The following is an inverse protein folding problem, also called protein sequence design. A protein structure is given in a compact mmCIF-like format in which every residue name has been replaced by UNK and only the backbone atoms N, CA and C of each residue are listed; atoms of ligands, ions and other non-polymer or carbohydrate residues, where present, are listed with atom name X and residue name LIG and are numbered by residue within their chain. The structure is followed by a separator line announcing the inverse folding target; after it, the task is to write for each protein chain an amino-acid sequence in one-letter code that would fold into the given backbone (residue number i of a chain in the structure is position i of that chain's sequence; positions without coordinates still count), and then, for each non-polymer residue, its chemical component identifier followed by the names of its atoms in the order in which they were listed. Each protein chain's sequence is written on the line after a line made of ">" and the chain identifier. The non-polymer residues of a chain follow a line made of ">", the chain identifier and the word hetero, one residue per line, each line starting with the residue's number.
data_IF_264790943335
#
_entry.id   IF_264790943335
#
_cell.length_a   1.000
_cell.length_b   1.000
_cell.length_c   1.000
_cell.angle_alpha   90.00
_cell.angle_beta   90.00
_cell.angle_gamma   90.00
#
_symmetry.space_group_name_H-M   'P 1'
#
loop_
_entity.id
_entity.type
_entity.pdbx_description
1 polymer ?
#
# COMPACT_ATOMS: atom_id res chain seq x y z
N UNK A 1 14.98 -7.94 -42.12
CA UNK A 1 15.00 -9.51 -42.23
C UNK A 1 16.66 -9.78 -41.40
N UNK A 2 16.80 -9.82 -39.83
CA UNK A 2 17.75 -10.13 -39.33
C UNK A 2 18.10 -11.62 -39.63
N UNK A 3 19.41 -11.55 -39.47
CA UNK A 3 20.36 -12.89 -40.23
C UNK A 3 20.02 -13.56 -38.72
N UNK A 4 19.62 -15.07 -39.14
CA UNK A 4 19.59 -16.13 -38.15
C UNK A 4 20.84 -16.24 -37.68
N UNK A 5 20.75 -15.97 -36.37
CA UNK A 5 22.16 -16.34 -35.50
C UNK A 5 21.86 -17.53 -34.15
N UNK A 6 21.20 -18.62 -35.38
CA UNK A 6 20.73 -19.71 -34.75
C UNK A 6 22.02 -20.53 -34.15
N UNK A 7 22.86 -19.90 -34.78
CA UNK A 7 24.96 -20.51 -33.84
C UNK A 7 25.03 -20.22 -32.86
N UNK A 8 24.12 -19.49 -32.00
CA UNK A 8 24.41 -19.21 -30.23
C UNK A 8 23.36 -19.63 -29.45
N UNK A 9 22.01 -20.33 -30.21
CA UNK A 9 20.83 -21.22 -29.62
C UNK A 9 21.53 -21.94 -28.74
N UNK A 10 21.96 -22.04 -27.18
CA UNK A 10 22.35 -23.33 -26.17
C UNK A 10 20.73 -23.60 -25.99
N UNK A 11 20.62 -24.72 -26.31
CA UNK A 11 19.19 -26.01 -26.29
C UNK A 11 19.85 -27.00 -25.34
N UNK A 12 20.90 -27.49 -25.02
CA UNK A 12 21.56 -27.86 -24.01
C UNK A 12 21.98 -29.48 -24.29
N UNK A 13 22.51 -29.86 -23.51
CA UNK A 13 23.58 -30.99 -24.39
C UNK A 13 22.52 -32.23 -24.50
N UNK A 14 21.48 -32.60 -23.58
CA UNK A 14 20.89 -33.72 -24.81
C UNK A 14 20.01 -33.37 -25.44
N UNK A 15 19.75 -31.85 -25.52
CA UNK A 15 19.08 -32.20 -26.66
C UNK A 15 19.53 -31.89 -27.66
N UNK A 16 20.68 -31.74 -27.74
CA UNK A 16 21.74 -31.35 -29.38
C UNK A 16 22.36 -32.91 -29.30
N UNK A 17 21.96 -33.78 -28.58
CA UNK A 17 22.79 -35.00 -28.77
C UNK A 17 21.15 -35.96 -29.29
N UNK A 18 20.04 -35.32 -29.28
CA UNK A 18 18.92 -35.84 -30.02
C UNK A 18 18.59 -35.24 -31.45
N UNK A 19 19.27 -34.22 -31.25
CA UNK A 19 19.14 -33.37 -32.69
C UNK A 19 20.45 -33.38 -33.61
N UNK A 20 21.18 -34.67 -33.08
CA UNK A 20 22.17 -34.66 -33.97
C UNK A 20 22.05 -35.84 -34.98
N UNK A 21 20.73 -36.69 -34.83
CA UNK A 21 19.97 -38.37 -35.34
C UNK A 21 18.73 -37.67 -35.91
N UNK A 22 18.61 -36.14 -36.49
CA UNK A 22 17.29 -35.87 -36.89
C UNK A 22 17.79 -34.98 -38.59
N UNK A 23 17.14 -35.52 -39.11
CA UNK A 23 16.79 -34.50 -40.56
C UNK A 23 17.23 -33.25 -40.39
N UNK A 24 17.97 -32.63 -40.90
CA UNK A 24 18.18 -31.07 -41.06
C UNK A 24 17.58 -29.85 -41.10
N UNK A 25 16.36 -30.54 -41.80
CA UNK A 25 15.11 -28.95 -41.85
C UNK A 25 14.26 -29.18 -40.30
N UNK A 26 13.97 -30.58 -39.98
CA UNK A 26 13.41 -30.68 -38.66
C UNK A 26 14.40 -30.10 -37.60
N UNK A 27 15.07 -30.50 -37.57
CA UNK A 27 16.45 -29.62 -36.58
C UNK A 27 16.58 -28.42 -36.31
N UNK A 28 16.38 -27.41 -37.96
CA UNK A 28 16.23 -25.88 -38.53
C UNK A 28 15.15 -25.61 -38.10
N UNK A 29 13.70 -25.88 -38.10
CA UNK A 29 12.27 -25.43 -37.58
C UNK A 29 12.66 -25.92 -36.04
N UNK A 30 13.38 -26.65 -35.36
CA UNK A 30 13.17 -26.84 -33.81
C UNK A 30 13.95 -25.77 -33.38
N UNK A 31 15.49 -25.47 -34.04
CA UNK A 31 15.89 -24.27 -33.11
C UNK A 31 15.02 -22.73 -33.54
N UNK A 32 14.58 -22.71 -34.91
CA UNK A 32 13.36 -21.18 -34.84
C UNK A 32 12.48 -21.70 -33.46
N UNK A 33 12.02 -22.14 -33.48
CA UNK A 33 11.18 -22.50 -32.47
C UNK A 33 11.20 -22.47 -31.09
N UNK A 34 12.48 -22.72 -30.89
CA UNK A 34 13.21 -22.43 -29.74
C UNK A 34 13.63 -21.00 -29.22
N UNK A 35 13.97 -20.33 -30.85
CA UNK A 35 14.46 -19.12 -30.70
C UNK A 35 13.15 -18.55 -30.57
N UNK A 36 12.25 -18.41 -31.08
CA UNK A 36 11.10 -17.75 -31.42
C UNK A 36 10.49 -17.66 -29.54
N UNK A 37 9.90 -18.98 -28.66
CA UNK A 37 9.69 -19.33 -27.44
C UNK A 37 10.84 -18.38 -26.59
N UNK A 38 11.96 -18.37 -26.27
CA UNK A 38 13.15 -17.53 -25.73
C UNK A 38 12.56 -16.10 -26.07
N UNK A 39 12.59 -15.41 -27.36
CA UNK A 39 12.16 -14.39 -27.50
C UNK A 39 10.52 -13.74 -26.94
N UNK A 40 9.67 -15.12 -27.27
CA UNK A 40 8.77 -14.51 -26.40
C UNK A 40 8.62 -14.65 -25.03
N UNK A 41 9.03 -15.52 -23.68
CA UNK A 41 9.26 -15.64 -22.71
C UNK A 41 9.94 -14.61 -22.47
N UNK A 42 11.16 -14.03 -22.67
CA UNK A 42 11.80 -12.21 -22.36
C UNK A 42 11.44 -11.70 -22.72
N UNK A 43 10.20 -11.24 -24.06
CA UNK A 43 9.60 -10.20 -24.19
C UNK A 43 8.47 -9.90 -22.99
N UNK A 44 8.00 -11.37 -22.79
CA UNK A 44 7.15 -11.52 -21.77
C UNK A 44 7.62 -10.75 -20.43
N UNK A 45 8.63 -11.27 -20.08
CA UNK A 45 9.24 -10.96 -18.95
C UNK A 45 9.90 -9.64 -18.95
N UNK A 46 9.96 -9.09 -19.62
CA UNK A 46 10.86 -7.43 -19.78
C UNK A 46 9.49 -6.71 -19.65
N UNK A 47 8.66 -7.18 -20.48
CA UNK A 47 7.40 -5.96 -19.79
C UNK A 47 6.65 -6.46 -18.66
N UNK A 48 6.67 -7.79 -17.56
CA UNK A 48 6.23 -7.75 -16.70
C UNK A 48 6.89 -7.64 -15.36
N UNK A 49 8.37 -8.05 -15.66
CA UNK A 49 8.74 -8.13 -14.82
C UNK A 49 9.14 -6.35 -14.22
N UNK A 50 9.32 -5.96 -12.87
CA UNK A 50 9.39 -4.50 -12.70
C UNK A 50 10.98 -4.50 -12.61
N UNK A 51 11.81 -5.11 -13.65
CA UNK A 51 12.58 -4.39 -14.02
C UNK A 51 13.58 -3.29 -13.79
N UNK A 52 12.28 -1.79 -14.55
CA UNK A 52 12.87 -0.40 -14.01
C UNK A 52 12.49 -0.09 -12.48
N UNK A 53 11.67 -0.50 -11.90
CA UNK A 53 11.54 -0.12 -10.71
C UNK A 53 12.39 0.31 -9.52
N UNK A 54 12.65 1.41 -9.63
CA UNK A 54 13.54 1.88 -8.65
C UNK A 54 13.12 1.68 -7.19
N UNK A 55 12.29 1.54 -6.75
CA UNK A 55 12.33 0.95 -5.20
C UNK A 55 13.56 0.04 -4.81
N UNK A 56 12.49 -1.32 -6.15
CA UNK A 56 12.85 -2.33 -5.81
C UNK A 56 14.63 -2.58 -5.94
N UNK A 57 15.05 -1.92 -6.70
CA UNK A 57 16.56 -1.56 -7.01
C UNK A 57 17.16 -0.83 -6.11
N UNK A 58 16.60 -0.02 -5.43
CA UNK A 58 17.01 0.87 -4.01
C UNK A 58 17.03 -0.16 -3.14
N UNK A 59 15.66 -1.03 -2.26
CA UNK A 59 16.02 -1.60 -1.51
C UNK A 59 17.14 -3.05 -1.26
N UNK A 60 18.08 -3.26 -2.22
CA UNK A 60 18.78 -4.42 -2.48
C UNK A 60 20.22 -3.81 -1.84
N UNK A 61 20.10 -2.41 -1.47
CA UNK A 61 20.85 -1.51 -0.33
C UNK A 61 21.02 -2.23 0.91
N UNK A 62 19.88 -2.65 1.33
CA UNK A 62 19.53 -3.75 2.69
C UNK A 62 20.12 -5.05 2.36
N UNK A 63 20.76 -5.62 1.68
CA UNK A 63 21.13 -6.80 1.78
C UNK A 63 22.46 -7.13 2.51
N UNK A 64 22.99 -8.28 3.10
CA UNK A 64 24.21 -7.79 3.61
C UNK A 64 25.65 -7.75 3.21
N UNK A 65 25.36 -7.93 1.74
CA UNK A 65 26.56 -7.73 0.84
C UNK A 65 26.57 -6.57 0.40
N UNK A 66 25.31 -5.56 0.43
CA UNK A 66 25.39 -4.35 -0.15
C UNK A 66 26.63 -3.55 1.02
N UNK A 67 26.92 -3.88 2.46
CA UNK A 67 27.71 -3.62 3.38
C UNK A 67 28.75 -3.42 2.82
N UNK A 68 29.15 -4.25 1.87
CA UNK A 68 30.83 -4.71 1.68
C UNK A 68 31.18 -3.77 0.62
N UNK A 69 29.85 -3.07 0.33
CA UNK A 69 30.27 -2.19 -0.77
C UNK A 69 30.69 -0.90 -0.47
N UNK A 70 31.84 0.08 -1.35
CA UNK A 70 31.72 1.31 -0.55
C UNK A 70 30.89 2.29 -0.72
N UNK A 71 30.87 3.10 0.68
CA UNK A 71 29.76 3.56 1.33
C UNK A 71 29.18 5.01 0.29
N UNK A 72 30.26 5.38 -0.39
CA UNK A 72 29.81 6.52 -1.25
C UNK A 72 28.69 5.77 -2.68
N UNK A 73 28.81 4.69 -2.73
CA UNK A 73 27.87 4.09 -3.69
C UNK A 73 26.88 3.75 -3.62
N UNK A 74 26.40 2.98 -2.29
CA UNK A 74 25.35 3.20 -1.20
C UNK A 74 24.49 4.29 -1.11
N UNK A 75 24.78 5.46 -0.41
CA UNK A 75 24.68 6.69 0.74
C UNK A 75 23.86 7.04 -0.06
N UNK A 76 23.62 6.98 -1.95
CA UNK A 76 23.15 7.87 -2.47
C UNK A 76 21.87 6.81 -2.75
N UNK A 77 21.87 5.29 -2.55
CA UNK A 77 20.38 4.52 -3.15
C UNK A 77 19.54 4.76 -1.68
N UNK A 78 20.47 4.63 -0.23
CA UNK A 78 19.56 4.86 0.88
C UNK A 78 18.92 5.91 1.20
N UNK A 79 19.82 7.16 0.37
CA UNK A 79 19.33 8.52 0.21
C UNK A 79 17.30 8.37 -0.50
N UNK A 80 17.67 7.86 -2.06
CA UNK A 80 16.25 7.62 -2.66
C UNK A 80 15.58 6.75 -2.17
N UNK A 81 15.94 5.53 -1.54
CA UNK A 81 14.90 4.62 -0.70
C UNK A 81 14.41 5.38 0.07
N UNK A 82 14.74 6.29 1.38
CA UNK A 82 14.26 7.30 1.71
C UNK A 82 13.36 8.35 1.57
N UNK A 83 13.59 8.93 0.27
CA UNK A 83 12.34 9.62 -0.22
C UNK A 83 10.97 8.83 -0.55
N UNK A 84 11.69 7.83 -1.51
CA UNK A 84 10.67 6.87 -2.01
C UNK A 84 9.72 6.06 -0.84
N UNK A 85 9.79 6.06 0.87
CA UNK A 85 9.44 5.79 1.80
C UNK A 85 8.65 6.78 2.84
N UNK A 86 8.33 8.23 2.24
CA UNK A 86 8.26 9.05 3.21
C UNK A 86 7.12 9.29 3.55
N UNK A 87 6.43 8.24 3.57
CA UNK A 87 5.41 8.17 4.55
C UNK A 87 5.23 7.41 5.58
N UNK A 88 6.73 6.43 5.36
CA UNK A 88 7.12 6.17 7.08
C UNK A 88 8.39 6.61 7.40
N UNK A 89 8.76 7.07 6.84
CA UNK A 89 9.72 8.23 7.47
C UNK A 89 9.87 9.90 6.80
N UNK A 90 10.36 10.39 7.91
CA UNK A 90 9.78 12.03 7.57
C UNK A 90 11.33 12.37 7.15
N UNK A 91 11.14 13.28 6.50
CA UNK A 91 12.24 13.97 5.62
C UNK A 91 13.59 14.28 6.34
N UNK A 92 13.20 15.43 7.51
CA UNK A 92 14.28 15.82 8.93
C UNK A 92 15.03 14.79 9.26
N UNK A 93 14.14 13.66 9.47
CA UNK A 93 15.38 12.75 9.71
C UNK A 93 16.84 12.51 8.67
N UNK A 94 16.53 12.57 7.58
CA UNK A 94 17.42 12.23 6.39
C UNK A 94 18.82 11.96 6.60
N UNK A 95 19.51 12.84 7.42
CA UNK A 95 20.91 13.11 7.81
C UNK A 95 20.99 12.59 8.75
N UNK A 96 20.02 12.14 9.70
CA UNK A 96 20.38 11.35 11.01
C UNK A 96 20.34 9.67 10.23
N UNK A 97 19.81 9.26 9.40
CA UNK A 97 19.84 7.81 8.51
C UNK A 97 20.88 8.16 7.91
N UNK A 98 21.68 8.66 7.41
CA UNK A 98 22.73 8.84 6.57
C UNK A 98 24.11 8.32 7.38
N UNK A 99 24.11 9.13 8.41
CA UNK A 99 25.01 9.06 9.00
C UNK A 99 24.64 7.70 10.46
N UNK A 100 24.00 7.15 10.59
CA UNK A 100 23.57 5.87 11.11
C UNK A 100 24.09 5.05 9.85
N UNK A 101 23.61 5.04 8.52
CA UNK A 101 24.15 3.98 7.57
C UNK A 101 25.59 4.10 7.35
N UNK A 102 26.21 5.36 7.46
CA UNK A 102 27.71 5.21 7.77
C UNK A 102 28.52 4.11 8.77
N UNK A 103 28.09 4.41 10.11
CA UNK A 103 28.39 3.86 11.16
C UNK A 103 28.00 2.54 10.64
N UNK A 104 26.97 1.71 10.19
CA UNK A 104 26.32 0.36 10.05
C UNK A 104 27.42 -0.26 9.25
N UNK A 105 27.66 0.57 8.06
CA UNK A 105 29.08 -0.08 7.13
C UNK A 105 30.07 -0.51 7.89
N UNK A 106 30.29 0.34 8.69
CA UNK A 106 32.01 0.14 9.72
C UNK A 106 31.87 -0.55 10.81
N UNK A 107 30.80 -1.14 11.68
CA UNK A 107 30.52 -1.26 12.69
C UNK A 107 30.89 -2.83 13.30
N UNK A 108 32.13 -2.85 14.02
CA UNK A 108 32.58 -4.23 13.90
C UNK A 108 31.64 -5.33 14.90
N UNK A 109 31.31 -4.48 15.42
CA UNK A 109 29.97 -5.67 16.46
C UNK A 109 28.83 -6.80 15.43
N UNK A 110 28.87 -6.40 13.80
CA UNK A 110 28.32 -6.87 13.48
C UNK A 110 28.57 -7.99 12.91
N UNK A 111 28.36 -9.13 13.34
CA UNK A 111 29.18 -10.51 12.66
C UNK A 111 28.53 -10.99 11.36
N UNK A 112 29.42 -11.58 11.01
CA UNK A 112 29.07 -12.42 8.85
C UNK A 112 28.44 -13.19 9.49
N UNK A 113 28.26 -14.51 10.65
CA UNK A 113 27.36 -15.38 10.64
C UNK A 113 26.01 -15.24 11.13
N UNK A 114 25.26 -13.70 11.09
CA UNK A 114 24.16 -13.45 10.76
C UNK A 114 23.65 -13.24 9.56
N UNK A 115 24.57 -12.98 8.86
CA UNK A 115 23.98 -12.90 7.15
C UNK A 115 24.55 -14.37 6.59
N UNK A 116 25.36 -15.17 7.16
CA UNK A 116 25.57 -16.40 6.14
C UNK A 116 25.76 -17.65 7.48
N UNK A 117 24.95 -18.60 7.10
CA UNK A 117 25.24 -20.20 8.21
C UNK A 117 26.10 -21.16 7.27
N UNK A 118 27.27 -21.85 7.61
CA UNK A 118 27.59 -22.86 6.97
C UNK A 118 26.59 -24.36 7.08
N UNK A 119 26.53 -25.09 6.48
CA UNK A 119 25.91 -26.57 6.31
C UNK A 119 26.72 -27.19 7.12
N UNK A 120 25.84 -27.94 8.13
CA UNK A 120 26.98 -29.30 8.55
C UNK A 120 27.49 -30.26 7.92
N UNK A 121 27.10 -30.32 6.23
CA UNK A 121 27.48 -31.69 5.78
C UNK A 121 27.61 -30.89 4.19
N UNK A 122 27.78 -29.73 3.99
CA UNK A 122 28.38 -29.06 2.57
C UNK A 122 29.33 -28.00 2.52
N UNK A 123 30.23 -27.62 2.52
CA UNK A 123 30.87 -26.40 2.30
C UNK A 123 30.44 -25.03 1.56
N UNK A 124 28.69 -25.25 1.15
CA UNK A 124 27.89 -24.45 0.50
C UNK A 124 27.36 -23.56 1.64
N UNK A 125 28.12 -22.05 1.63
CA UNK A 125 27.46 -21.15 2.30
C UNK A 125 26.42 -20.60 1.95
N UNK A 126 25.06 -20.69 3.21
CA UNK A 126 23.82 -20.78 2.76
C UNK A 126 23.14 -19.65 3.56
N UNK A 127 22.32 -18.21 2.85
CA UNK A 127 21.84 -16.84 3.50
C UNK A 127 21.23 -17.25 4.09
N UNK A 128 21.35 -16.39 5.39
CA UNK A 128 20.18 -16.60 6.27
C UNK A 128 18.83 -15.72 5.74
N UNK A 129 17.90 -15.63 6.57
CA UNK A 129 16.30 -14.93 6.48
C UNK A 129 17.05 -13.28 6.80
N UNK A 130 16.73 -12.31 5.77
CA UNK A 130 17.17 -11.21 5.80
C UNK A 130 16.28 -10.64 7.08
N UNK A 131 15.24 -10.49 7.16
CA UNK A 131 14.38 -10.26 8.95
C UNK A 131 15.12 -10.74 9.98
N UNK A 132 15.78 -12.37 9.76
CA UNK A 132 16.74 -12.10 11.13
C UNK A 132 17.91 -11.73 11.20
N UNK A 133 18.44 -11.11 10.36
CA UNK A 133 19.76 -10.71 9.97
C UNK A 133 19.65 -8.59 10.53
N UNK A 134 18.68 -8.38 9.96
CA UNK A 134 18.15 -7.03 10.50
C UNK A 134 17.64 -7.01 11.52
N UNK A 135 16.99 -8.17 12.26
CA UNK A 135 16.31 -8.38 13.23
C UNK A 135 17.53 -7.77 14.59
N UNK A 136 18.66 -8.95 14.30
CA UNK A 136 20.09 -8.89 15.13
C UNK A 136 20.68 -7.55 14.95
N UNK A 137 20.91 -7.02 14.37
CA UNK A 137 21.68 -5.30 14.06
C UNK A 137 20.50 -4.79 14.35
N UNK A 138 19.14 -4.54 14.53
CA UNK A 138 18.20 -3.47 15.03
C UNK A 138 18.44 -3.77 16.47
N UNK A 139 18.81 -4.75 17.30
CA UNK A 139 18.54 -5.20 18.37
C UNK A 139 19.83 -4.50 19.12
N UNK A 140 20.80 -4.26 18.53
CA UNK A 140 22.37 -3.36 19.14
C UNK A 140 21.52 -2.37 19.78
N UNK A 141 22.18 -2.14 21.18
CA UNK A 141 21.85 -0.78 21.68
C UNK A 141 23.52 0.00 21.34
N UNK A 142 23.16 1.30 21.76
CA UNK A 142 24.39 2.29 21.98
C UNK A 142 24.72 2.26 23.33
N UNK A 143 26.53 1.42 23.56
CA UNK A 143 26.72 1.69 24.87
C UNK A 143 26.45 2.26 25.74
N UNK A 144 26.62 3.87 25.36
CA UNK A 144 27.09 5.34 25.78
C UNK A 144 25.57 5.88 26.33
N UNK A 145 24.67 5.46 26.00
CA UNK A 145 23.20 6.22 25.42
C UNK A 145 22.12 4.59 25.85
N UNK A 146 22.05 3.85 26.08
CA UNK A 146 21.14 2.67 26.52
C UNK A 146 20.37 2.49 25.33
N UNK A 147 20.40 3.57 24.46
CA UNK A 147 18.89 3.40 23.55
C UNK A 147 19.59 2.37 22.39
N UNK A 148 18.50 2.22 21.19
CA UNK A 148 18.97 1.44 20.00
C UNK A 148 19.78 2.26 19.13
N UNK A 149 20.98 1.38 18.61
CA UNK A 149 21.82 1.75 17.69
C UNK A 149 21.92 2.24 16.54
N UNK A 150 20.69 1.71 16.21
CA UNK A 150 20.22 2.35 14.73
C UNK A 150 18.78 2.36 14.43
N UNK A 151 18.50 3.44 15.30
CA UNK A 151 16.75 3.82 15.78
C UNK A 151 16.34 4.15 14.39
N UNK A 152 16.81 5.46 13.48
CA UNK A 152 16.16 6.27 12.75
C UNK A 152 16.63 4.95 11.51
N UNK A 153 17.24 4.20 10.98
CA UNK A 153 17.92 3.50 10.09
C UNK A 153 16.66 2.17 9.79
N UNK A 154 16.30 1.87 11.53
CA UNK A 154 15.42 0.96 11.27
C UNK A 154 14.41 0.96 10.93
N UNK A 155 13.47 2.09 10.71
CA UNK A 155 12.28 2.56 10.04
C UNK A 155 12.19 2.34 8.91
N UNK A 156 13.20 2.76 8.04
CA UNK A 156 13.60 2.34 6.83
C UNK A 156 13.47 0.90 6.62
N UNK A 157 14.36 0.40 7.06
CA UNK A 157 14.67 -1.62 7.09
C UNK A 157 13.57 -2.25 7.24
N UNK A 158 12.30 -1.95 8.35
CA UNK A 158 10.88 -2.28 8.94
C UNK A 158 10.21 -1.83 7.23
N UNK A 159 10.01 -0.73 7.29
CA UNK A 159 9.32 -0.04 5.66
C UNK A 159 9.34 -0.98 5.15
N UNK A 160 10.76 -1.37 4.34
CA UNK A 160 11.16 -1.69 3.20
C UNK A 160 10.71 -3.27 3.45
N UNK A 161 11.24 -4.15 4.25
CA UNK A 161 11.36 -5.21 4.56
C UNK A 161 9.23 -5.66 4.78
N UNK A 162 8.34 -4.67 5.02
CA UNK A 162 7.66 -5.01 5.19
C UNK A 162 6.20 -4.86 3.93
N UNK A 163 7.35 -5.08 2.75
CA UNK A 163 6.62 -4.73 1.57
C UNK A 163 6.04 -5.91 1.04
N UNK A 164 5.09 -6.44 0.38
CA UNK A 164 4.48 -7.52 -0.12
C UNK A 164 5.06 -7.93 -1.24
N UNK A 165 6.11 -8.79 -1.22
CA UNK A 165 6.52 -9.44 -2.16
C UNK A 165 5.59 -10.05 -3.25
N UNK A 166 4.48 -10.02 -2.90
CA UNK A 166 3.41 -10.45 -4.25
C UNK A 166 2.05 -10.67 -3.12
N UNK A 167 1.24 -11.11 -4.50
CA UNK A 167 -0.37 -11.56 -3.96
C UNK A 167 -0.39 -12.79 -3.13
N UNK A 168 0.35 -13.86 -3.72
CA UNK A 168 0.44 -15.46 -2.79
C UNK A 168 -0.17 -15.35 -1.09
N UNK A 169 0.46 -14.01 -0.61
CA UNK A 169 0.18 -14.28 0.92
C UNK A 169 -1.63 -13.83 1.27
N UNK A 170 -1.91 -12.92 0.11
CA UNK A 170 -3.71 -12.43 0.00
C UNK A 170 -4.21 -13.98 -0.56
N UNK A 171 -3.64 -14.67 -1.78
CA UNK A 171 -3.89 -15.92 -1.95
C UNK A 171 -4.54 -17.05 -1.24
N UNK A 172 -3.31 -17.43 -0.32
CA UNK A 172 -2.69 -18.12 0.76
C UNK A 172 -4.22 -17.85 2.03
N UNK A 173 -4.49 -16.35 2.08
CA UNK A 173 -5.07 -15.79 3.11
C UNK A 173 -6.92 -15.98 2.55
N UNK A 174 -7.17 -16.39 0.82
CA UNK A 174 -8.36 -16.66 0.45
C UNK A 174 -8.66 -18.13 0.52
N UNK A 175 -7.49 -19.05 0.31
CA UNK A 175 -7.53 -20.03 0.48
C UNK A 175 -8.18 -21.05 1.75
N UNK A 176 -7.68 -20.38 2.67
CA UNK A 176 -7.66 -20.48 4.08
C UNK A 176 -9.18 -19.90 4.58
N UNK A 177 -9.86 -18.50 3.97
CA UNK A 177 -11.23 -18.13 4.37
C UNK A 177 -11.94 -19.43 3.69
N UNK A 178 -11.74 -19.64 2.08
CA UNK A 178 -12.50 -20.56 1.70
C UNK A 178 -12.77 -21.78 2.88
N UNK A 179 -11.66 -22.92 3.06
CA UNK A 179 -11.60 -23.55 4.30
C UNK A 179 -12.97 -23.58 5.53
N UNK A 180 -12.62 -22.20 6.06
CA UNK A 180 -13.58 -21.84 6.87
C UNK A 180 -14.92 -21.74 6.87
N UNK A 181 -15.49 -21.02 5.47
CA UNK A 181 -16.37 -21.03 5.19
C UNK A 181 -17.36 -22.23 4.21
N UNK A 182 -16.83 -23.12 4.04
CA UNK A 182 -16.57 -24.54 3.17
C UNK A 182 -18.74 -24.43 3.40
N UNK A 183 -18.78 -24.78 4.78
CA UNK A 183 -20.16 -25.39 5.05
C UNK A 183 -20.76 -24.42 5.72
N UNK A 184 -20.43 -22.71 5.78
CA UNK A 184 -20.76 -21.56 6.04
C UNK A 184 -20.98 -20.80 5.41
N UNK A 185 -21.84 -20.74 4.55
CA UNK A 185 -21.42 -19.69 3.10
C UNK A 185 -22.02 -18.33 4.00
N UNK A 186 -23.28 -18.32 5.00
CA UNK A 186 -23.90 -17.12 5.09
C UNK A 186 -22.90 -16.15 6.41
N UNK A 187 -21.84 -16.46 6.40
CA UNK A 187 -21.34 -16.07 8.02
C UNK A 187 -20.77 -14.67 7.25
N UNK A 188 -21.04 -13.69 8.48
CA UNK A 188 -21.05 -12.11 8.33
C UNK A 188 -19.33 -12.03 8.51
N UNK A 189 -18.65 -10.53 7.58
CA UNK A 189 -17.66 -10.45 7.11
C UNK A 189 -17.11 -10.19 8.80
N UNK A 190 -17.48 -9.69 9.63
CA UNK A 190 -16.77 -9.45 11.02
C UNK A 190 -16.87 -10.89 11.71
N UNK A 191 -17.64 -12.37 11.56
CA UNK A 191 -17.33 -13.40 12.19
C UNK A 191 -16.20 -14.37 11.48
N UNK A 192 -16.05 -13.99 9.94
CA UNK A 192 -15.01 -14.12 9.42
C UNK A 192 -13.56 -13.53 9.98
N UNK A 193 -13.74 -12.01 9.72
CA UNK A 193 -12.52 -11.66 10.81
C UNK A 193 -12.17 -12.41 11.96
N UNK A 194 -12.89 -12.50 13.08
CA UNK A 194 -13.06 -12.42 14.11
C UNK A 194 -11.80 -13.96 14.53
N UNK A 195 -12.60 -14.88 13.68
CA UNK A 195 -12.37 -16.67 13.29
C UNK A 195 -11.11 -16.57 12.88
N UNK A 196 -10.48 -15.65 12.22
CA UNK A 196 -9.17 -15.29 11.67
C UNK A 196 -8.10 -14.81 12.46
N UNK A 197 -8.84 -13.50 13.29
CA UNK A 197 -7.73 -12.70 14.43
C UNK A 197 -7.65 -14.61 15.37
N UNK A 198 -8.59 -15.39 15.70
CA UNK A 198 -8.01 -16.15 16.88
C UNK A 198 -7.01 -17.22 15.82
N UNK A 199 -7.68 -18.14 14.72
CA UNK A 199 -6.66 -18.84 14.41
C UNK A 199 -5.68 -18.03 13.96
N UNK A 200 -4.94 -17.41 13.53
CA UNK A 200 -3.58 -16.51 13.58
C UNK A 200 -3.09 -16.38 14.54
N UNK A 201 -3.63 -15.87 15.65
CA UNK A 201 -3.19 -15.83 17.36
C UNK A 201 -2.84 -17.18 17.42
N UNK A 202 -3.56 -18.16 16.92
CA UNK A 202 -2.98 -19.85 18.17
C UNK A 202 -1.97 -20.20 17.08
N UNK A 203 -2.23 -19.89 15.74
CA UNK A 203 -1.05 -20.79 15.12
C UNK A 203 0.33 -19.94 15.43
N UNK A 204 0.34 -18.80 15.98
CA UNK A 204 1.77 -18.35 16.41
C UNK A 204 2.41 -18.53 17.94
N UNK A 205 1.19 -18.51 18.21
CA UNK A 205 1.86 -19.95 19.24
C UNK A 205 1.71 -21.40 18.95
N UNK A 206 2.44 -22.10 19.87
CA UNK A 206 2.41 -24.04 19.67
C UNK A 206 0.83 -23.69 20.18
N UNK A 207 0.32 -24.51 19.43
CA UNK A 207 -1.14 -24.89 19.71
C UNK A 207 -1.41 -25.83 21.22
N UNK A 208 -0.14 -26.46 21.69
CA UNK A 208 -0.20 -27.30 22.89
C UNK A 208 -0.12 -26.27 24.31
N UNK A 209 0.78 -25.00 24.16
CA UNK A 209 1.22 -23.92 24.86
C UNK A 209 -0.06 -23.04 25.39
N UNK A 210 -0.81 -22.84 24.25
CA UNK A 210 -2.05 -21.89 24.35
C UNK A 210 -2.78 -22.19 25.78
N UNK A 211 -2.95 -21.84 26.93
CA UNK A 211 -3.80 -21.80 27.64
C UNK A 211 -5.08 -21.85 27.44
N UNK A 212 -6.02 -22.38 27.51
CA UNK A 212 -7.50 -21.66 27.73
C UNK A 212 -7.98 -21.46 28.89
N UNK A 213 -8.16 -20.14 29.51
CA UNK A 213 -8.27 -19.46 30.57
C UNK A 213 -9.55 -19.83 30.84
N UNK A 214 -10.21 -19.72 32.16
CA UNK A 214 -11.62 -19.33 32.96
C UNK A 214 -12.19 -18.56 31.63
N UNK A 215 -11.28 -17.20 31.82
CA UNK A 215 -12.63 -15.91 31.04
C UNK A 215 -13.08 -16.40 29.89
N UNK A 216 -12.66 -16.54 28.69
CA UNK A 216 -12.68 -17.44 27.85
C UNK A 216 -13.42 -18.70 28.05
N UNK A 217 -13.32 -19.59 28.46
CA UNK A 217 -14.97 -20.23 28.76
C UNK A 217 -16.02 -19.51 29.05
N UNK A 218 -16.01 -18.65 29.79
CA UNK A 218 -17.10 -17.70 30.04
C UNK A 218 -17.18 -16.98 28.87
N UNK A 219 -17.10 -16.57 28.27
CA UNK A 219 -17.21 -15.87 27.09
C UNK A 219 -17.52 -16.28 26.12
N UNK A 220 -17.46 -17.48 26.25
CA UNK A 220 -17.53 -18.60 24.66
C UNK A 220 -19.29 -19.18 25.68
N UNK A 221 -19.67 -19.76 26.57
CA UNK A 221 -20.85 -19.99 27.36
C UNK A 221 -21.76 -18.45 27.41
N UNK A 222 -21.43 -17.07 26.78
CA UNK A 222 -22.26 -16.23 26.42
C UNK A 222 -22.25 -16.08 25.58
N UNK A 223 -21.06 -16.44 24.61
CA UNK A 223 -21.07 -16.13 23.29
C UNK A 223 -22.59 -16.11 22.25
N UNK A 224 -23.89 -17.05 22.30
CA UNK A 224 -24.98 -17.27 22.32
C UNK A 224 -25.88 -16.24 22.46
N UNK A 225 -26.25 -16.10 23.39
CA UNK A 225 -26.49 -15.20 24.45
C UNK A 225 -26.49 -13.23 23.57
N UNK A 226 -25.35 -13.09 24.09
CA UNK A 226 -25.05 -11.92 23.38
C UNK A 226 -25.47 -11.84 21.79
N UNK A 227 -25.28 -13.04 21.08
CA UNK A 227 -25.43 -12.70 19.49
C UNK A 227 -26.93 -12.80 19.76
N UNK A 228 -28.03 -13.68 20.19
CA UNK A 228 -29.59 -13.56 20.07
C UNK A 228 -29.66 -12.17 20.36
N UNK A 229 -28.96 -11.13 21.75
CA UNK A 229 -29.36 -9.97 22.37
C UNK A 229 -29.32 -8.89 20.86
N UNK A 230 -27.89 -9.23 20.37
CA UNK A 230 -27.06 -8.22 19.18
C UNK A 230 -27.89 -8.35 18.07
N UNK A 231 -28.79 -9.44 17.58
CA UNK A 231 -29.89 -10.39 16.37
C UNK A 231 -30.93 -9.14 17.12
N UNK A 232 -31.93 -9.31 18.10
CA UNK A 232 -33.03 -8.75 18.25
C UNK A 232 -32.64 -7.21 18.29
N UNK A 233 -31.69 -6.53 18.77
CA UNK A 233 -31.14 -5.12 19.17
C UNK A 233 -31.09 -4.60 17.16
N UNK A 234 -30.35 -5.24 16.31
CA UNK A 234 -30.33 -5.04 14.90
C UNK A 234 -31.50 -5.29 14.23
N UNK A 235 -32.70 -5.95 14.60
CA UNK A 235 -33.83 -6.19 14.27
C UNK A 235 -34.78 -4.98 14.71
N UNK A 236 -34.43 -4.71 16.13
CA UNK A 236 -35.17 -3.08 16.60
C UNK A 236 -34.54 -1.69 15.85
N UNK A 237 -33.56 -1.97 14.94
CA UNK A 237 -33.13 -0.77 14.61
C UNK A 237 -33.82 -0.81 13.05
N UNK A 238 -33.54 -1.74 12.54
CA UNK A 238 -34.11 -1.99 11.10
C UNK A 238 -35.35 -1.48 11.09
N UNK A 239 -36.30 -1.91 11.86
CA UNK A 239 -38.03 -1.51 11.95
C UNK A 239 -38.08 -0.18 12.27
N UNK A 240 -36.85 0.08 13.09
CA UNK A 240 -37.22 1.90 13.65
C UNK A 240 -36.87 2.87 12.24
N UNK A 241 -35.36 2.18 11.40
CA UNK A 241 -35.68 2.78 10.26
C UNK A 241 -36.46 2.71 9.08
N UNK A 242 -37.36 1.50 8.96
CA UNK A 242 -38.43 1.26 8.24
C UNK A 242 -39.47 1.98 8.68
N UNK A 243 -39.78 2.20 9.93
CA UNK A 243 -40.90 3.36 10.29
C UNK A 243 -40.37 4.42 10.28
N UNK A 244 -39.03 5.08 9.91
CA UNK A 244 -38.61 6.13 9.78
C UNK A 244 -38.95 6.52 8.40
N UNK A 245 -38.28 5.47 7.51
CA UNK A 245 -39.01 5.49 5.89
C UNK A 245 -40.83 5.47 5.41
N UNK A 246 -41.42 4.90 6.38
CA UNK A 246 -43.02 5.32 6.17
C UNK A 246 -43.65 6.16 6.56
N UNK A 247 -42.82 6.93 7.07
CA UNK A 247 -43.18 8.41 7.25
C UNK A 247 -43.18 9.36 6.44
N UNK A 248 -44.50 10.04 5.45
CA UNK A 248 -44.95 10.18 4.22
C UNK A 248 -43.53 10.90 3.10
N UNK A 249 -43.08 10.30 2.36
CA UNK A 249 -42.22 10.80 1.29
C UNK A 249 -42.93 12.25 0.42
N UNK A 250 -43.98 12.50 1.07
CA UNK A 250 -44.38 13.57 0.66
C UNK A 250 -43.97 15.22 1.12
N UNK A 251 -43.97 14.70 2.51
CA UNK A 251 -43.60 15.91 3.48
C UNK A 251 -42.25 16.51 2.93
N UNK A 252 -41.15 16.04 3.22
CA UNK A 252 -40.21 15.75 2.92
C UNK A 252 -39.78 16.92 1.73
N UNK A 253 -40.07 16.37 0.56
CA UNK A 253 -39.72 16.68 -0.83
C UNK A 253 -40.04 18.56 -0.91
N UNK A 254 -41.24 18.53 -0.21
CA UNK A 254 -42.10 20.11 -0.88
C UNK A 254 -41.45 20.87 0.29
N UNK A 255 -40.62 20.32 1.57
CA UNK A 255 -39.74 21.46 2.07
C UNK A 255 -38.38 21.92 1.12
N UNK A 256 -37.77 20.55 1.09
CA UNK A 256 -36.88 20.70 0.56
C UNK A 256 -36.53 21.60 -1.21
N UNK A 257 -37.63 21.61 -2.00
CA UNK A 257 -37.90 22.26 -3.47
C UNK A 257 -38.49 23.49 -2.69
N UNK A 258 -39.16 23.84 -2.15
CA UNK A 258 -39.37 25.18 -1.61
C UNK A 258 -37.93 26.06 -0.99
N UNK A 259 -37.46 25.18 -0.09
CA UNK A 259 -36.00 26.31 0.05
C UNK A 259 -34.76 26.48 -0.49
N UNK A 260 -35.25 25.48 -1.99
CA UNK A 260 -34.56 25.42 -3.13
C UNK A 260 -35.02 26.47 -4.58
N UNK A 261 -36.20 26.77 -4.16
CA UNK A 261 -36.73 27.99 -5.03
C UNK A 261 -36.50 29.21 -4.27
N UNK A 262 -36.79 29.15 -2.70
CA UNK A 262 -36.00 30.71 -1.78
C UNK A 262 -34.78 31.23 -2.31
N UNK A 263 -33.92 30.01 -2.27
CA UNK A 263 -32.37 30.40 -2.06
C UNK A 263 -32.05 30.70 -3.72
N UNK A 264 -32.55 30.41 -4.87
CA UNK A 264 -32.25 30.26 -6.28
C UNK A 264 -32.90 32.25 -6.35
N UNK A 265 -33.97 32.34 -5.45
CA UNK A 265 -34.54 33.77 -5.74
C UNK A 265 -33.70 34.77 -5.36
N UNK A 266 -32.84 34.45 -4.20
CA UNK A 266 -31.94 35.03 -3.73
C UNK A 266 -30.65 35.54 -4.20
N UNK A 267 -30.32 34.06 -4.93
CA UNK A 267 -29.02 33.96 -6.03
C UNK A 267 -29.04 35.16 -7.21
N UNK A 268 -30.63 34.47 -7.48
CA UNK A 268 -30.58 35.71 -8.95
C UNK A 268 -31.13 37.35 -8.81
N UNK A 269 -31.43 37.47 -7.52
CA UNK A 269 -31.62 38.96 -6.61
C UNK A 269 -30.17 39.31 -6.47
N UNK A 270 -29.34 38.61 -5.90
CA UNK A 270 -28.07 39.44 -5.41
C UNK A 270 -27.63 39.62 -7.18
N UNK A 271 -27.60 38.58 -8.32
CA UNK A 271 -26.74 38.89 -8.96
C UNK A 271 -27.15 40.29 -9.83
N UNK A 272 -28.27 40.22 -9.63
CA UNK A 272 -29.18 41.41 -10.95
C UNK A 272 -28.26 42.66 -10.23
N UNK A 273 -28.21 42.87 -8.89
CA UNK A 273 -27.91 43.98 -7.96
C UNK A 273 -26.39 43.90 -8.49
N UNK A 274 -26.05 43.08 -8.49
CA UNK A 274 -23.97 43.10 -8.73
C UNK A 274 -23.87 43.63 -10.45
N UNK A 275 -24.72 42.69 -11.34
CA UNK A 275 -24.88 43.44 -12.92
C UNK A 275 -24.98 45.09 -13.09
N UNK A 276 -26.62 45.17 -12.15
CA UNK A 276 -26.76 46.90 -11.90
C UNK A 276 -25.64 47.54 -11.37
N UNK A 277 -25.08 47.66 -10.68
CA UNK A 277 -23.98 47.98 -10.14
C UNK A 277 -22.77 48.31 -10.79
N UNK A 278 -22.46 46.97 -11.46
CA UNK A 278 -21.45 47.14 -12.40
C UNK A 278 -21.54 47.98 -13.57
N UNK A 279 -22.83 47.82 -14.34
CA UNK A 279 -23.18 48.64 -15.28
C UNK A 279 -23.53 50.32 -14.86
N UNK A 280 -23.71 50.87 -13.56
CA UNK A 280 -23.39 51.75 -13.13
C UNK A 280 -22.40 52.17 -12.40
N UNK A 281 -21.49 51.54 -12.32
CA UNK A 281 -19.83 52.05 -11.99
C UNK A 281 -19.61 52.13 -13.10
N UNK A 282 -19.95 51.43 -14.67
CA UNK A 282 -19.13 51.87 -15.83
C UNK A 282 -19.62 52.97 -16.52
N UNK A 283 -20.75 53.90 -16.19
CA UNK A 283 -21.55 54.56 -16.80
C UNK A 283 -20.91 55.75 -15.76
N UNK A 284 -20.86 55.76 -14.71
CA UNK A 284 -20.29 56.51 -13.66
C UNK A 284 -18.84 56.74 -13.56
N UNK A 285 -17.96 55.58 -14.38
CA UNK A 285 -16.45 56.15 -14.64
C UNK A 285 -16.29 57.29 -16.11
N UNK A 286 -17.17 56.52 -16.92
CA UNK A 286 -17.25 57.14 -18.04
C UNK A 286 -17.47 59.20 -18.10
N UNK A 287 -18.46 59.16 -16.64
CA UNK A 287 -18.93 59.84 -16.68
C UNK A 287 -18.13 61.40 -15.43
N UNK A 288 -17.12 60.52 -14.86
CA UNK A 288 -16.22 60.84 -13.88
C UNK A 288 -16.44 61.37 -12.59
N UNK A 289 -18.04 60.99 -11.94
CA UNK A 289 -18.84 61.49 -10.69
C UNK A 289 -18.62 60.54 -10.09
N UNK A 290 -17.76 60.98 -9.10
CA UNK A 290 -17.49 60.24 -7.60
C UNK A 290 -18.73 59.65 -6.71
N UNK A 291 -19.61 60.60 -7.23
CA UNK A 291 -21.33 60.31 -6.43
C UNK A 291 -21.51 58.95 -6.65
N UNK A 292 -21.57 58.95 -7.92
CA UNK A 292 -22.31 57.38 -8.61
C UNK A 292 -21.42 56.99 -8.41
N UNK A 293 -20.00 56.47 -8.33
CA UNK A 293 -19.72 55.46 -8.42
C UNK A 293 -19.14 54.92 -6.79
N UNK A 294 -19.98 55.76 -5.41
CA UNK A 294 -20.00 55.66 -4.56
C UNK A 294 -21.40 54.74 -4.55
N UNK A 295 -22.46 55.10 -4.89
CA UNK A 295 -23.88 54.45 -4.96
C UNK A 295 -23.69 53.43 -5.90
N UNK A 296 -22.94 53.00 -7.04
CA UNK A 296 -22.84 52.02 -7.49
C UNK A 296 -21.92 50.69 -7.04
N UNK A 297 -21.21 51.18 -6.16
CA UNK A 297 -20.24 50.39 -4.97
C UNK A 297 -21.40 49.78 -3.94
N UNK A 298 -22.11 50.82 -3.66
CA UNK A 298 -22.81 50.30 -2.37
C UNK A 298 -24.00 48.96 -2.53
N UNK A 299 -24.21 48.97 -4.27
CA UNK A 299 -25.12 48.36 -4.81
C UNK A 299 -24.36 46.31 -5.09
N UNK A 300 -22.93 46.78 -5.54
CA UNK A 300 -22.25 45.91 -5.41
C UNK A 300 -22.38 45.80 -3.91
N UNK A 301 -22.03 46.05 -2.94
CA UNK A 301 -21.42 45.48 -1.60
C UNK A 301 -23.33 44.95 -1.00
N UNK A 302 -24.30 45.22 -1.78
CA UNK A 302 -24.99 44.61 -0.76
C UNK A 302 -25.96 43.19 -1.37
N UNK A 303 -25.39 43.36 -2.74
CA UNK A 303 -25.38 41.87 -3.30
C UNK A 303 -24.38 40.75 -3.25
N UNK A 304 -23.17 41.44 -2.74
CA UNK A 304 -22.32 40.41 -2.50
C UNK A 304 -22.75 39.76 -1.02
N UNK A 305 -23.40 40.94 -0.06
CA UNK A 305 -23.75 40.35 1.08
C UNK A 305 -24.70 39.73 1.53
N UNK A 306 -25.96 39.92 0.57
CA UNK A 306 -26.95 38.72 0.19
C UNK A 306 -26.37 37.57 -0.39
N UNK A 307 -25.00 37.18 -0.96
CA UNK A 307 -24.69 35.74 -1.31
C UNK A 307 -23.91 35.42 0.49
N UNK A 308 -23.54 36.19 0.50
CA UNK A 308 -22.81 35.00 2.06
C UNK A 308 -23.50 34.97 3.50
N UNK A 309 -24.82 35.42 3.38
CA UNK A 309 -26.33 34.56 3.73
C UNK A 309 -26.79 33.38 3.13
#
# INVERSE_FOLDING_TARGET
>A
MEKENLKYLDVGHEAKKILSSIEAAAKRCFKLDAQNFYFSVTSYFLKKLPLKNQLLKSIQVLHPVARKEPVNKTIGVVKRLTKMLSRCVQQEEMDKILDERRIYVSDEEIKEEWSVGKQPDEDVLQWKNIDAYWGNVLCLNDINIGKKKYYHLSKIVKAALCLSHGQAPVERGFSINKRMTSDRARMAQTTIVGLRLIKDSVKKENVSETVITKEMIHFYRESLSKYKAELLENELKEKKLDNVKKVPECVRKTTQDELLYSLKYNVDSAHKLIDEGNKHLEAALKRKSFADVIAAQALITAGNKKLKT
#
